data_IF_505735680444
#
_entry.id   IF_505735680444
#
_cell.length_a   1.000
_cell.length_b   1.000
_cell.length_c   1.000
_cell.angle_alpha   90.00
_cell.angle_beta   90.00
_cell.angle_gamma   90.00
#
_symmetry.space_group_name_H-M   'P 1'
#
loop_
_entity.id
_entity.type
_entity.pdbx_description
1 polymer ?
#
# COMPACT_ATOMS: atom_id res chain seq x y z
N UNK A 1 2.02 13.00 6.19
CA UNK A 1 2.55 11.97 6.43
C UNK A 1 4.12 11.20 5.35
N UNK A 2 4.87 11.96 5.64
CA UNK A 2 6.09 11.44 4.84
C UNK A 2 7.24 10.54 5.77
N UNK A 3 6.78 9.40 6.09
CA UNK A 3 7.32 8.69 6.99
C UNK A 3 7.42 7.45 5.94
N UNK A 4 9.41 8.17 4.81
CA UNK A 4 9.67 7.30 4.68
C UNK A 4 9.85 5.67 4.07
N UNK A 5 10.05 5.56 2.85
CA UNK A 5 9.98 4.78 2.19
C UNK A 5 12.10 3.85 2.30
N UNK A 6 12.83 4.43 2.76
CA UNK A 6 14.01 4.50 3.49
C UNK A 6 14.15 3.92 4.81
N UNK A 7 12.85 4.07 5.78
CA UNK A 7 12.99 3.07 6.83
C UNK A 7 11.92 1.52 6.63
N UNK A 8 11.43 1.66 5.76
CA UNK A 8 10.67 0.41 4.90
C UNK A 8 12.43 -0.42 4.71
N UNK A 9 12.91 -0.02 3.71
CA UNK A 9 13.80 -0.88 3.23
C UNK A 9 15.13 -1.45 4.38
N UNK A 10 15.35 -0.85 4.95
CA UNK A 10 15.81 -1.15 6.30
C UNK A 10 15.35 -2.38 7.48
N UNK A 11 14.25 -2.02 7.73
CA UNK A 11 13.48 -3.15 8.47
C UNK A 11 12.77 -3.63 7.64
N UNK A 12 12.68 -3.89 6.10
CA UNK A 12 12.72 -5.28 5.17
C UNK A 12 13.91 -5.90 5.17
N UNK A 13 15.06 -5.93 5.87
CA UNK A 13 15.81 -6.84 5.63
C UNK A 13 16.01 -7.46 7.24
N UNK A 14 15.42 -6.97 8.28
CA UNK A 14 15.27 -7.22 9.27
C UNK A 14 14.26 -7.98 9.95
N UNK A 15 13.72 -8.57 9.00
CA UNK A 15 12.24 -9.16 9.70
C UNK A 15 12.69 -10.27 9.79
N UNK A 16 12.98 -10.82 11.43
CA UNK A 16 12.94 -12.85 11.41
C UNK A 16 11.70 -13.07 11.14
N UNK A 17 12.30 -14.17 10.56
CA UNK A 17 11.47 -15.70 10.17
C UNK A 17 10.89 -15.48 10.43
N UNK A 18 10.73 -15.78 11.83
CA UNK A 18 9.31 -15.89 13.06
C UNK A 18 8.03 -15.36 12.54
N UNK A 19 8.17 -14.30 12.10
CA UNK A 19 6.61 -13.44 11.80
C UNK A 19 6.24 -13.19 10.41
N UNK A 20 6.86 -13.63 9.41
CA UNK A 20 6.51 -13.97 8.41
C UNK A 20 5.39 -14.58 7.62
N UNK A 21 4.22 -14.13 7.71
CA UNK A 21 3.12 -14.62 6.93
C UNK A 21 2.43 -14.74 5.60
N UNK A 22 3.07 -16.14 4.46
CA UNK A 22 3.00 -16.22 3.50
C UNK A 22 1.45 -15.85 2.75
N UNK A 23 0.88 -16.45 3.77
CA UNK A 23 -0.75 -16.08 2.44
C UNK A 23 -0.98 -14.39 2.78
N UNK A 24 -0.48 -13.61 3.67
CA UNK A 24 -0.67 -12.42 3.68
C UNK A 24 0.16 -11.93 3.15
N UNK A 25 1.47 -12.15 2.75
CA UNK A 25 2.14 -12.06 1.74
C UNK A 25 1.75 -12.17 0.28
N UNK A 26 1.30 -13.02 -0.01
CA UNK A 26 0.72 -13.64 -1.24
C UNK A 26 -0.78 -12.36 -1.37
N UNK A 27 -1.18 -11.91 -0.70
CA UNK A 27 -2.62 -11.24 -0.58
C UNK A 27 -1.83 -9.89 -1.39
N UNK A 28 -0.97 -9.67 -0.69
CA UNK A 28 -0.40 -7.84 -0.77
C UNK A 28 0.48 -8.43 -1.80
N UNK A 29 1.13 -9.15 -2.72
CA UNK A 29 1.25 -9.45 -3.89
C UNK A 29 0.55 -9.50 -4.86
N UNK A 30 -0.43 -10.17 -4.70
CA UNK A 30 -1.51 -9.64 -5.70
C UNK A 30 -2.29 -8.28 -6.26
N UNK A 31 -2.64 -7.62 -4.84
CA UNK A 31 -3.17 -5.94 -4.67
C UNK A 31 -2.04 -5.16 -5.41
N UNK A 32 -0.51 -5.50 -5.18
CA UNK A 32 0.11 -4.75 -5.54
C UNK A 32 0.48 -5.36 -7.23
N UNK A 33 0.42 -6.05 -7.86
CA UNK A 33 0.19 -6.50 -9.38
C UNK A 33 -1.25 -5.59 -9.92
N UNK A 34 -2.36 -5.44 -9.60
CA UNK A 34 -3.23 -5.47 -9.58
C UNK A 34 -3.34 -3.53 -9.49
N UNK A 35 -2.49 -2.79 -8.54
CA UNK A 35 -2.05 -1.65 -8.71
C UNK A 35 -1.06 -1.35 -9.80
N UNK A 36 0.08 -1.80 -10.16
CA UNK A 36 0.92 -1.88 -11.07
C UNK A 36 0.39 -2.24 -12.56
N UNK A 37 -0.71 -2.94 -12.64
CA UNK A 37 -1.07 -3.01 -14.09
C UNK A 37 -2.69 -2.18 -14.16
N UNK A 38 -2.76 -0.99 -12.89
CA UNK A 38 -3.72 -0.48 -13.13
C UNK A 38 -3.24 0.68 -13.35
N UNK A 39 -1.94 1.32 -13.01
CA UNK A 39 -1.40 2.54 -13.25
C UNK A 39 -0.73 2.26 -14.61
N UNK A 40 0.02 1.18 -15.33
CA UNK A 40 -0.10 1.02 -16.20
C UNK A 40 -0.55 1.26 -17.47
N UNK A 41 -1.99 0.83 -17.34
CA UNK A 41 -3.17 1.06 -18.15
C UNK A 41 -3.92 2.40 -18.06
N UNK A 42 -3.99 3.62 -17.33
CA UNK A 42 -3.38 4.48 -17.26
C UNK A 42 -2.58 5.66 -17.60
N UNK A 43 -1.46 4.99 -18.21
CA UNK A 43 -0.18 5.54 -18.61
C UNK A 43 -0.55 5.31 -20.12
N UNK A 44 -1.04 4.41 -20.49
CA UNK A 44 -1.37 4.03 -21.96
C UNK A 44 -2.41 4.65 -22.46
N UNK A 45 -3.36 4.81 -21.84
CA UNK A 45 -4.69 5.25 -21.76
C UNK A 45 -5.24 6.45 -21.19
N UNK A 46 -5.01 7.64 -21.29
CA UNK A 46 -5.37 8.62 -20.52
C UNK A 46 -6.43 8.92 -20.27
N UNK A 47 -7.72 7.94 -21.03
CA UNK A 47 -9.15 8.14 -20.98
C UNK A 47 -9.26 7.12 -19.59
N UNK A 48 -8.39 5.94 -18.99
CA UNK A 48 -8.61 4.81 -18.01
C UNK A 48 -8.64 6.04 -16.55
N UNK A 49 -9.70 5.66 -16.11
CA UNK A 49 -9.30 6.12 -14.75
C UNK A 49 -8.76 5.09 -13.60
N UNK A 50 -7.76 5.48 -13.31
CA UNK A 50 -6.98 4.88 -12.03
C UNK A 50 -8.00 4.84 -10.52
N UNK A 51 -8.17 4.03 -9.93
CA UNK A 51 -8.26 3.61 -8.40
C UNK A 51 -7.32 4.95 -7.61
N UNK A 52 -8.46 5.10 -6.42
CA UNK A 52 -7.54 6.25 -5.56
C UNK A 52 -6.12 5.49 -4.85
N UNK A 53 -6.33 4.39 -4.87
CA UNK A 53 -5.23 3.44 -4.21
C UNK A 53 -4.04 3.74 -4.78
N UNK A 54 -4.44 2.86 -6.06
CA UNK A 54 -3.22 3.07 -7.58
C UNK A 54 -2.88 4.63 -7.71
N UNK A 55 -3.76 5.81 -7.88
CA UNK A 55 -3.45 7.03 -7.90
C UNK A 55 -2.47 7.32 -6.75
N UNK A 56 -3.07 7.44 -5.37
CA UNK A 56 -1.84 7.57 -4.13
C UNK A 56 -0.50 6.87 -4.40
N UNK A 57 -0.36 5.56 -4.62
CA UNK A 57 0.68 5.32 -4.98
C UNK A 57 1.17 5.66 -6.34
N UNK A 58 1.00 6.27 -7.37
CA UNK A 58 1.59 6.63 -8.68
C UNK A 58 1.72 8.32 -8.12
N UNK A 59 1.30 9.46 -7.34
CA UNK A 59 1.87 10.43 -6.62
C UNK A 59 2.96 10.08 -6.31
N UNK A 60 3.21 9.38 -5.36
CA UNK A 60 4.09 8.82 -4.49
C UNK A 60 5.42 8.52 -4.90
N UNK A 61 5.47 7.70 -6.37
CA UNK A 61 6.26 7.56 -6.93
C UNK A 61 6.52 8.28 -7.85
N UNK A 62 6.16 9.26 -8.16
CA UNK A 62 6.51 10.62 -8.98
C UNK A 62 6.92 11.37 -8.14
N UNK A 63 6.53 11.86 -7.24
CA UNK A 63 7.22 12.71 -6.36
C UNK A 63 8.76 12.28 -6.21
N UNK A 64 9.09 11.21 -6.30
CA UNK A 64 10.24 11.04 -5.90
C UNK A 64 11.26 11.06 -7.61
N UNK A 65 10.29 10.98 -8.28
CA UNK A 65 11.14 10.86 -9.88
C UNK A 65 11.57 9.56 -10.38
N UNK A 66 10.71 8.56 -9.46
CA UNK A 66 11.48 6.90 -9.61
C UNK A 66 10.98 6.65 -11.21
N UNK A 67 9.89 6.97 -11.53
CA UNK A 67 9.13 6.84 -13.40
C UNK A 67 10.23 7.36 -13.88
N UNK A 68 11.15 7.74 -14.20
CA UNK A 68 12.06 8.96 -14.82
C UNK A 68 13.19 8.02 -14.62
N UNK A 69 13.75 7.74 -13.55
CA UNK A 69 14.98 6.57 -13.51
C UNK A 69 14.57 5.14 -13.87
N UNK A 70 13.40 4.74 -13.60
CA UNK A 70 13.28 3.42 -13.80
C UNK A 70 11.95 3.24 -14.51
N UNK A 71 11.84 3.27 -16.05
CA UNK A 71 10.30 3.25 -16.62
C UNK A 71 9.55 1.85 -16.17
N UNK A 72 8.26 2.51 -15.56
CA UNK A 72 7.39 1.36 -15.94
C UNK A 72 6.97 0.30 -16.22
N UNK A 73 7.33 0.56 -17.78
CA UNK A 73 6.71 0.05 -19.10
C UNK A 73 7.70 -1.08 -18.90
N UNK A 74 9.20 -1.18 -18.56
CA UNK A 74 10.08 -2.19 -18.39
C UNK A 74 9.77 -3.36 -17.66
N UNK A 75 9.83 -4.66 -18.10
CA UNK A 75 9.68 -5.69 -17.26
C UNK A 75 10.30 -5.57 -15.93
N UNK A 76 11.42 -5.34 -15.89
CA UNK A 76 12.45 -5.94 -15.08
C UNK A 76 12.31 -4.53 -13.80
N UNK A 77 11.78 -3.55 -14.16
CA UNK A 77 11.73 -2.80 -13.36
C UNK A 77 10.12 -2.68 -12.76
N UNK A 78 9.29 -3.72 -13.70
CA UNK A 78 7.69 -3.82 -13.14
C UNK A 78 7.85 -5.10 -11.65
N UNK A 79 8.50 -5.75 -12.12
CA UNK A 79 9.15 -6.72 -10.92
C UNK A 79 9.40 -5.88 -9.80
N UNK A 80 10.48 -4.61 -9.92
CA UNK A 80 10.78 -4.30 -8.98
C UNK A 80 9.46 -3.71 -8.00
N UNK A 81 8.95 -2.94 -8.73
CA UNK A 81 7.81 -1.91 -8.46
C UNK A 81 6.61 -2.87 -7.68
N UNK A 82 6.14 -3.95 -8.35
CA UNK A 82 5.22 -4.85 -7.77
C UNK A 82 5.95 -5.63 -6.16
N UNK A 83 7.14 -5.55 -6.19
CA UNK A 83 7.92 -6.10 -4.71
C UNK A 83 7.84 -4.63 -3.86
N UNK A 84 8.28 -3.64 -3.98
CA UNK A 84 8.04 -2.13 -3.38
C UNK A 84 6.71 -2.32 -2.90
N UNK A 85 5.58 -2.04 -3.57
CA UNK A 85 3.87 -1.71 -3.37
C UNK A 85 3.77 -2.81 -2.30
N UNK A 86 3.98 -4.54 -2.33
CA UNK A 86 3.46 -5.44 -1.80
C UNK A 86 4.32 -5.56 -0.27
N UNK A 87 5.58 -5.01 -0.14
CA UNK A 87 5.57 -5.08 1.02
C UNK A 87 5.07 -3.71 1.92
N UNK A 88 4.79 -3.03 1.29
CA UNK A 88 3.93 -1.67 1.84
C UNK A 88 2.42 -2.28 1.84
N UNK A 89 2.13 -3.24 1.34
CA UNK A 89 0.41 -3.59 1.53
C UNK A 89 0.61 -4.81 2.37
N UNK A 90 1.82 -5.19 2.13
CA UNK A 90 1.92 -6.23 3.65
C UNK A 90 1.63 -5.50 4.73
N UNK A 91 2.59 -5.05 4.90
CA UNK A 91 2.47 -4.24 6.56
C UNK A 91 1.50 -3.81 6.61
N UNK A 92 0.57 -3.20 5.89
CA UNK A 92 -1.03 -2.63 5.85
C UNK A 92 -1.77 -3.69 6.30
N UNK A 93 -1.71 -4.85 5.80
CA UNK A 93 -2.47 -5.90 5.72
C UNK A 93 -2.04 -6.74 7.34
N UNK A 94 -1.03 -7.07 7.81
CA UNK A 94 -0.24 -7.73 8.84
C UNK A 94 -0.84 -6.74 10.35
N UNK A 95 -0.73 -5.27 9.95
CA UNK A 95 -1.55 -4.60 10.90
C UNK A 95 -2.84 -4.28 11.30
N UNK A 96 -3.71 -4.42 9.78
CA UNK A 96 -5.04 -4.98 10.04
C UNK A 96 -5.53 -6.10 10.75
N UNK A 97 -4.57 -7.14 10.56
CA UNK A 97 -5.24 -8.53 11.04
C UNK A 97 -4.38 -8.19 12.57
N UNK A 98 -3.84 -7.69 13.12
CA UNK A 98 -3.47 -7.96 14.40
C UNK A 98 -4.81 -6.72 15.25
N UNK A 99 -5.09 -5.84 14.49
CA UNK A 99 -5.70 -4.66 15.17
C UNK A 99 -6.98 -4.59 15.02
N UNK A 100 -7.30 -6.12 14.09
CA UNK A 100 -8.97 -6.39 13.86
C UNK A 100 -9.91 -5.78 14.66
N UNK A 101 -9.69 -6.68 16.11
CA UNK A 101 -9.94 -6.60 17.45
C UNK A 101 -10.12 -4.60 18.28
N UNK A 102 -9.37 -3.77 17.75
CA UNK A 102 -9.61 -2.40 18.19
C UNK A 102 -10.67 -1.58 17.54
N UNK A 103 -11.12 -1.86 16.75
CA UNK A 103 -12.24 -1.57 15.85
C UNK A 103 -14.00 -2.15 16.98
N UNK A 104 -13.94 -2.50 17.47
CA UNK A 104 -15.09 -2.03 19.28
C UNK A 104 -15.13 -1.13 18.64
N UNK A 105 -15.96 -0.53 18.06
CA UNK A 105 -16.32 1.41 17.79
C UNK A 105 -16.78 1.49 18.93
N UNK A 106 -16.57 2.56 19.85
CA UNK A 106 -16.62 2.38 21.30
C UNK A 106 -18.75 3.30 20.96
N UNK A 107 -19.38 2.32 21.57
CA UNK A 107 -20.92 2.29 21.74
C UNK A 107 -21.32 3.70 22.20
N UNK A 108 -21.21 4.65 21.36
CA UNK A 108 -21.48 5.94 21.96
C UNK A 108 -22.51 6.08 22.80
N UNK A 109 -22.31 6.24 24.43
CA UNK A 109 -23.82 6.44 25.07
C UNK A 109 -24.68 7.20 24.85
N UNK A 110 -25.87 7.26 24.98
CA UNK A 110 -26.84 8.07 24.27
C UNK A 110 -26.90 10.13 24.86
N UNK A 111 -26.01 10.34 25.78
CA UNK A 111 -25.60 11.39 26.33
C UNK A 111 -24.03 12.01 24.95
N UNK A 112 -23.50 10.89 24.73
CA UNK A 112 -22.22 11.28 23.67
C UNK A 112 -22.69 11.05 22.19
N UNK A 113 -23.76 10.55 22.19
CA UNK A 113 -24.25 11.25 20.59
C UNK A 113 -25.09 12.53 20.68
N UNK A 114 -25.88 12.80 21.78
CA UNK A 114 -26.72 13.98 21.74
C UNK A 114 -25.69 15.46 21.73
N UNK A 115 -24.43 15.30 22.23
CA UNK A 115 -22.93 16.73 22.39
C UNK A 115 -22.31 16.52 21.13
N UNK A 116 -22.83 15.31 20.26
CA UNK A 116 -22.09 15.92 19.06
C UNK A 116 -20.82 15.89 19.20
N UNK A 117 -20.31 14.37 19.33
CA UNK A 117 -18.53 14.48 19.63
C UNK A 117 -18.19 14.37 18.20
N UNK A 118 -17.39 15.49 18.06
CA UNK A 118 -16.66 15.40 16.95
C UNK A 118 -15.48 14.59 16.93
#
# INVERSE_FOLDING_TARGET
>A
MVLTLNATCKEIFDMKKKEFNFDVYKDANRIAEDIVNEILKGLQNPTYTISGEARAVYEELEMFQWFEDHPLGEDKNKSFYIRLISMQQYRHLLWRMNHKDSMKKKKLSKWEKVMGAI
#
